data_IF_053893380051
#
_entry.id   IF_053893380051
#
_cell.length_a   1.000
_cell.length_b   1.000
_cell.length_c   1.000
_cell.angle_alpha   90.00
_cell.angle_beta   90.00
_cell.angle_gamma   90.00
#
_symmetry.space_group_name_H-M   'P 1'
#
loop_
_entity.id
_entity.type
_entity.pdbx_description
1 polymer ?
#
# COMPACT_ATOMS: atom_id res chain seq x y z
N UNK A 1 -17.74 6.60 37.85
CA UNK A 1 -17.83 7.29 36.61
C UNK A 1 -19.13 7.49 36.60
N UNK A 2 -19.58 9.25 35.28
CA UNK A 2 -20.68 9.50 35.33
C UNK A 2 -20.75 9.08 33.53
N UNK A 3 -22.13 8.58 34.03
CA UNK A 3 -22.68 7.68 33.22
C UNK A 3 -22.43 8.41 31.44
N UNK A 4 -22.65 10.12 31.68
CA UNK A 4 -22.12 10.42 30.55
C UNK A 4 -20.99 10.47 29.75
N UNK A 5 -20.28 10.57 30.67
CA UNK A 5 -18.39 10.11 30.14
C UNK A 5 -18.34 8.41 29.62
N UNK A 6 -19.02 7.67 30.01
CA UNK A 6 -19.12 5.90 29.96
C UNK A 6 -19.63 5.99 28.40
N UNK A 7 -20.60 6.99 28.01
CA UNK A 7 -21.34 7.31 26.79
C UNK A 7 -20.51 7.92 25.40
N UNK A 8 -19.89 8.76 26.14
CA UNK A 8 -18.97 9.83 25.09
C UNK A 8 -18.07 8.48 24.94
N UNK A 9 -17.44 7.65 25.76
CA UNK A 9 -16.03 6.88 25.08
C UNK A 9 -16.64 5.86 24.51
N UNK A 10 -17.86 5.61 25.10
CA UNK A 10 -18.62 4.52 23.58
C UNK A 10 -18.79 4.76 22.80
N UNK A 11 -19.35 5.90 22.59
CA UNK A 11 -19.52 6.59 21.05
C UNK A 11 -18.31 6.85 20.37
N UNK A 12 -17.16 7.34 20.81
CA UNK A 12 -15.64 7.23 20.53
C UNK A 12 -15.29 6.02 19.81
N UNK A 13 -15.20 5.01 20.83
CA UNK A 13 -14.84 3.42 20.68
C UNK A 13 -15.72 3.30 19.11
N UNK A 14 -16.97 3.18 19.02
CA UNK A 14 -18.08 2.73 18.19
C UNK A 14 -17.67 3.54 16.58
N UNK A 15 -17.29 4.65 16.50
CA UNK A 15 -16.79 5.66 15.52
C UNK A 15 -15.29 5.09 14.97
N UNK A 16 -14.65 5.11 15.91
CA UNK A 16 -12.94 4.27 15.48
C UNK A 16 -13.45 2.78 14.77
N UNK A 17 -14.24 1.93 15.35
CA UNK A 17 -14.47 0.72 14.33
C UNK A 17 -15.34 1.06 13.04
N UNK A 18 -15.87 1.82 13.20
CA UNK A 18 -16.64 1.81 12.15
C UNK A 18 -15.72 2.36 10.64
N UNK A 19 -14.60 3.38 11.03
CA UNK A 19 -13.71 3.96 9.97
C UNK A 19 -13.11 2.93 10.23
N UNK A 20 -12.09 2.39 10.97
CA UNK A 20 -11.21 0.90 10.87
C UNK A 20 -11.75 -0.03 9.78
N UNK A 21 -13.11 -0.13 10.08
CA UNK A 21 -14.09 -1.12 9.25
C UNK A 21 -13.72 -0.69 7.89
N UNK A 22 -14.57 0.61 7.11
CA UNK A 22 -14.67 1.07 5.73
C UNK A 22 -13.50 1.03 5.62
N UNK A 23 -12.55 1.36 6.30
CA UNK A 23 -11.38 1.71 5.99
C UNK A 23 -10.64 0.65 4.86
N UNK A 24 -10.82 -0.41 5.70
CA UNK A 24 -10.33 -2.34 5.66
C UNK A 24 -10.87 -3.07 4.20
N UNK A 25 -12.63 -2.38 4.11
CA UNK A 25 -13.18 -2.89 2.97
C UNK A 25 -12.90 -1.73 2.03
N UNK A 26 -12.28 -0.95 1.94
CA UNK A 26 -11.07 -0.01 1.00
C UNK A 26 -10.04 -0.47 0.15
N UNK A 27 -9.52 -1.17 1.68
CA UNK A 27 -8.03 -1.71 1.10
C UNK A 27 -8.46 -2.92 0.42
N UNK A 28 -9.41 -3.73 0.85
CA UNK A 28 -9.78 -5.28 -0.06
C UNK A 28 -10.22 -5.01 -1.10
N UNK A 29 -10.72 -3.67 -1.91
CA UNK A 29 -10.50 -3.64 -2.92
C UNK A 29 -9.81 -2.86 -3.49
N UNK A 30 -8.81 -2.21 -3.09
CA UNK A 30 -7.07 -2.24 -3.39
C UNK A 30 -6.25 -3.26 -3.35
N UNK A 31 -6.62 -4.35 -2.80
CA UNK A 31 -5.33 -4.97 -2.87
C UNK A 31 -5.94 -6.14 -4.13
N UNK A 32 -7.39 -5.62 -4.08
CA UNK A 32 -7.46 -7.00 -5.37
C UNK A 32 -7.32 -6.57 -6.56
N UNK A 33 -7.44 -5.26 -6.94
CA UNK A 33 -7.59 -4.46 -7.85
C UNK A 33 -5.80 -4.38 -8.36
N UNK A 34 -4.69 -4.34 -7.35
CA UNK A 34 -3.84 -4.25 -7.12
C UNK A 34 -3.07 -5.65 -7.74
N UNK A 35 -3.16 -6.67 -6.91
CA UNK A 35 -3.07 -8.25 -7.33
C UNK A 35 -3.80 -8.56 -8.83
N UNK A 36 -4.15 -8.24 -9.18
CA UNK A 36 -4.69 -8.07 -11.03
C UNK A 36 -3.67 -8.18 -11.37
N UNK A 37 -3.23 -6.35 -11.33
CA UNK A 37 -2.46 -5.49 -12.06
C UNK A 37 -1.00 -6.08 -11.82
N UNK A 38 -0.90 -7.24 -10.55
CA UNK A 38 0.23 -7.52 -10.65
C UNK A 38 0.54 -8.81 -11.48
N UNK A 39 -0.60 -9.81 -11.65
CA UNK A 39 -0.59 -11.18 -12.16
C UNK A 39 0.05 -10.84 -14.17
N UNK A 40 -1.16 -9.59 -14.01
CA UNK A 40 -0.98 -9.07 -15.67
C UNK A 40 0.22 -8.65 -15.74
N UNK A 41 0.93 -7.59 -15.09
CA UNK A 41 2.30 -7.26 -15.27
C UNK A 41 3.37 -8.67 -15.37
N UNK A 42 3.16 -9.29 -14.32
CA UNK A 42 3.73 -10.88 -14.33
C UNK A 42 3.58 -11.77 -15.78
N UNK A 43 2.16 -11.71 -15.88
CA UNK A 43 2.04 -12.61 -17.08
C UNK A 43 2.42 -11.86 -18.78
N UNK A 44 2.76 -10.95 -19.14
CA UNK A 44 3.47 -10.00 -20.00
C UNK A 44 4.50 -10.67 -19.07
N UNK A 45 5.11 -10.14 -18.68
CA UNK A 45 6.76 -10.11 -18.15
C UNK A 45 7.30 -11.46 -18.43
N UNK A 46 6.66 -11.89 -18.29
CA UNK A 46 7.38 -14.05 -18.28
C UNK A 46 6.95 -14.44 -19.52
N UNK A 47 5.43 -13.90 -20.16
CA UNK A 47 4.91 -14.42 -21.46
C UNK A 47 5.42 -14.33 -23.00
N UNK A 48 6.03 -12.91 -22.59
CA UNK A 48 6.82 -12.09 -23.86
C UNK A 48 8.23 -12.95 -24.06
N UNK A 49 8.61 -13.52 -22.47
CA UNK A 49 10.12 -14.19 -22.24
C UNK A 49 10.36 -15.50 -23.01
N UNK A 50 9.14 -15.97 -23.75
CA UNK A 50 9.43 -17.62 -24.34
C UNK A 50 9.37 -17.22 -25.78
N UNK A 51 8.95 -16.48 -26.18
CA UNK A 51 8.21 -15.74 -27.88
C UNK A 51 10.06 -15.79 -28.78
N UNK A 52 10.60 -15.09 -28.06
CA UNK A 52 11.99 -14.00 -29.29
C UNK A 52 12.99 -14.05 -28.50
N UNK A 53 13.53 -15.04 -29.10
CA UNK A 53 15.73 -15.30 -28.75
C UNK A 53 15.99 -14.14 -29.62
N UNK A 54 16.44 -13.40 -28.08
CA UNK A 54 17.23 -12.56 -27.70
C UNK A 54 17.81 -12.57 -26.47
N UNK A 55 18.77 -13.11 -26.23
CA UNK A 55 19.74 -13.80 -25.19
C UNK A 55 20.32 -12.99 -23.96
N UNK A 56 20.36 -11.63 -24.57
CA UNK A 56 21.78 -10.78 -24.05
C UNK A 56 20.96 -9.81 -22.79
N UNK A 57 19.79 -9.27 -23.11
CA UNK A 57 18.97 -8.35 -22.11
C UNK A 57 17.98 -8.97 -21.22
N UNK A 58 18.45 -10.25 -20.76
CA UNK A 58 17.22 -11.12 -19.83
C UNK A 58 17.71 -10.29 -18.43
N UNK A 59 18.41 -9.55 -18.08
CA UNK A 59 18.65 -9.07 -16.40
C UNK A 59 17.54 -8.02 -16.06
N UNK A 60 17.15 -7.23 -16.87
CA UNK A 60 16.61 -5.72 -16.39
C UNK A 60 14.91 -6.34 -16.12
N UNK A 61 14.46 -7.43 -16.77
CA UNK A 61 12.91 -7.68 -16.68
C UNK A 61 12.84 -8.07 -15.37
N UNK A 62 13.52 -9.14 -14.98
CA UNK A 62 13.72 -10.13 -14.04
C UNK A 62 13.68 -8.66 -12.85
N UNK A 63 14.79 -7.93 -12.60
CA UNK A 63 14.83 -6.96 -11.35
C UNK A 63 13.37 -5.79 -11.21
N UNK A 64 12.95 -5.22 -12.30
CA UNK A 64 11.88 -4.88 -12.22
C UNK A 64 10.86 -5.69 -12.02
N UNK A 65 10.62 -7.07 -12.34
CA UNK A 65 9.29 -7.78 -11.23
C UNK A 65 9.68 -7.96 -10.16
N UNK A 66 10.98 -8.38 -9.54
CA UNK A 66 11.07 -8.54 -8.33
C UNK A 66 11.20 -6.79 -7.46
N UNK A 67 11.34 -5.80 -8.02
CA UNK A 67 10.48 -4.94 -7.45
C UNK A 67 9.40 -4.53 -7.37
N UNK A 68 8.34 -5.14 -8.11
CA UNK A 68 6.79 -4.90 -8.01
C UNK A 68 6.74 -5.82 -7.35
N UNK A 69 7.11 -7.33 -7.06
CA UNK A 69 6.58 -8.39 -5.81
C UNK A 69 7.07 -7.38 -4.75
N UNK A 70 8.26 -7.00 -4.92
CA UNK A 70 8.73 -6.36 -3.36
C UNK A 70 7.36 -5.70 -2.82
N UNK A 71 6.73 -4.65 -3.76
CA UNK A 71 5.99 -3.53 -3.15
C UNK A 71 5.25 -4.29 -2.87
N UNK A 72 4.47 -5.34 -3.60
CA UNK A 72 3.16 -6.06 -3.21
C UNK A 72 2.99 -6.92 -2.29
N UNK A 73 4.56 -7.60 -1.81
CA UNK A 73 4.65 -7.96 -0.45
C UNK A 73 4.23 -7.22 0.68
N UNK A 74 5.25 -5.67 0.37
CA UNK A 74 4.84 -4.85 1.71
C UNK A 74 3.77 -4.29 1.70
N UNK A 75 2.38 -3.88 0.30
CA UNK A 75 1.44 -3.84 0.74
C UNK A 75 0.40 -5.00 0.92
N UNK A 76 0.66 -6.36 0.79
CA UNK A 76 -0.02 -7.60 1.91
C UNK A 76 0.46 -7.52 3.00
N UNK A 77 1.57 -6.81 3.88
CA UNK A 77 2.06 -6.83 5.16
C UNK A 77 0.86 -5.91 5.62
N UNK A 78 0.62 -4.53 5.00
CA UNK A 78 0.35 -3.76 5.80
C UNK A 78 -1.15 -4.11 5.87
N UNK A 79 -2.06 -4.36 5.38
CA UNK A 79 -3.35 -5.31 5.08
C UNK A 79 -3.46 -6.33 6.32
N UNK A 80 -2.47 -7.09 6.25
CA UNK A 80 -2.47 -7.56 7.51
C UNK A 80 -2.44 -6.92 8.63
N UNK A 81 -1.68 -6.10 9.10
CA UNK A 81 -1.11 -5.74 10.20
C UNK A 81 -2.34 -4.98 10.29
N UNK A 82 -3.16 -4.23 9.49
CA UNK A 82 -4.78 -3.67 9.76
C UNK A 82 -6.14 -4.48 10.04
N UNK A 83 -5.95 -5.53 9.63
CA UNK A 83 -6.70 -6.74 9.46
C UNK A 83 -6.33 -6.96 11.41
N UNK A 84 -4.79 -6.84 11.64
CA UNK A 84 -5.02 -7.58 12.95
C UNK A 84 -5.20 -6.43 13.98
N UNK A 85 -4.43 -5.22 13.64
CA UNK A 85 -5.53 -4.41 14.40
C UNK A 85 -6.44 -3.77 14.87
N UNK A 86 -7.60 -4.09 13.76
CA UNK A 86 -9.60 -4.05 13.68
C UNK A 86 -9.25 -5.18 14.83
N UNK A 87 -9.23 -6.92 14.57
CA UNK A 87 -9.09 -7.68 15.55
C UNK A 87 -9.06 -7.47 16.73
N UNK A 88 -7.97 -7.02 17.00
CA UNK A 88 -7.47 -6.68 18.93
C UNK A 88 -7.93 -5.75 18.79
N UNK A 89 -8.56 -4.72 18.51
CA UNK A 89 -9.10 -3.26 19.04
C UNK A 89 -10.42 -4.30 19.89
N UNK A 90 -11.01 -4.55 18.69
CA UNK A 90 -12.57 -4.94 19.25
C UNK A 90 -12.21 -5.91 20.54
N UNK A 91 -10.87 -6.62 19.84
CA UNK A 91 -11.40 -7.88 21.04
C UNK A 91 -10.94 -7.32 22.57
N UNK A 92 -9.91 -6.38 22.51
CA UNK A 92 -9.45 -5.64 23.62
C UNK A 92 -10.99 -4.70 24.51
N UNK A 93 -11.60 -4.07 23.58
CA UNK A 93 -12.54 -3.16 24.08
C UNK A 93 -13.83 -3.63 24.28
N UNK A 94 -14.40 -4.74 23.36
CA UNK A 94 -15.23 -5.38 23.82
C UNK A 94 -15.45 -6.67 24.21
N UNK A 95 -14.41 -7.64 24.20
CA UNK A 95 -14.67 -8.91 24.87
C UNK A 95 -13.91 -9.51 26.28
N UNK A 96 -12.06 -7.97 26.62
CA UNK A 96 -11.44 -8.75 27.28
C UNK A 96 -12.31 -7.86 28.79
N UNK A 97 -12.30 -8.68 29.70
CA UNK A 97 -12.11 -8.24 31.25
C UNK A 97 -13.98 -7.36 31.23
N UNK A 98 -14.58 -7.66 31.18
CA UNK A 98 -15.81 -7.66 31.16
C UNK A 98 -16.48 -6.36 32.63
N UNK A 99 -15.86 -6.60 33.73
CA UNK A 99 -15.96 -5.99 34.27
C UNK A 99 -14.70 -4.70 34.78
N UNK A 100 -14.00 -4.92 33.84
CA UNK A 100 -12.85 -3.70 34.12
C UNK A 100 -13.90 -2.10 33.37
N UNK A 101 -13.27 -0.56 34.11
CA UNK A 101 -13.65 0.21 33.20
C UNK A 101 -13.17 0.43 31.88
N UNK A 102 -14.44 0.99 31.04
CA UNK A 102 -14.32 0.72 30.16
C UNK A 102 -13.28 2.23 29.04
N UNK A 103 -12.72 2.96 30.37
CA UNK A 103 -11.39 3.81 29.75
C UNK A 103 -10.20 3.17 30.05
N UNK A 104 -9.81 2.31 30.90
CA UNK A 104 -8.50 1.32 31.48
C UNK A 104 -8.51 0.59 30.10
N UNK A 105 -9.78 -0.44 29.45
CA UNK A 105 -9.65 -0.81 28.13
C UNK A 105 -9.22 0.05 26.57
N UNK A 106 -9.45 1.30 26.76
CA UNK A 106 -9.29 1.63 25.62
C UNK A 106 -7.98 2.49 25.94
N UNK A 107 -7.27 2.39 27.15
CA UNK A 107 -6.06 2.91 27.15
C UNK A 107 -5.10 1.83 26.91
N UNK A 108 -5.41 0.58 27.01
CA UNK A 108 -4.78 -0.64 26.58
C UNK A 108 -4.90 -0.95 25.66
N UNK A 109 -5.57 -0.60 24.82
CA UNK A 109 -6.07 -0.98 23.15
C UNK A 109 -5.20 0.31 22.48
N UNK A 110 -5.31 1.55 22.76
CA UNK A 110 -4.31 2.34 22.43
C UNK A 110 -2.56 2.13 22.16
N UNK A 111 -2.24 1.42 23.79
CA UNK A 111 -1.05 1.13 24.10
C UNK A 111 -0.74 -0.38 23.10
N UNK A 112 -1.53 -1.00 23.07
CA UNK A 112 -1.35 -2.02 21.68
C UNK A 112 -1.14 -1.22 20.05
N UNK A 113 -1.99 0.12 19.97
CA UNK A 113 -1.81 -0.11 18.68
C UNK A 113 -0.40 1.52 18.59
N UNK A 114 -0.16 1.73 19.92
CA UNK A 114 1.06 2.73 18.99
C UNK A 114 2.09 2.52 18.24
N UNK A 115 3.07 0.96 19.14
CA UNK A 115 4.36 0.48 18.39
C UNK A 115 3.86 -0.11 17.03
N UNK A 116 2.59 -0.54 16.58
CA UNK A 116 2.33 -0.72 14.88
C UNK A 116 1.99 0.11 14.20
N UNK A 117 1.36 1.34 14.98
CA UNK A 117 1.69 2.68 14.38
C UNK A 117 2.68 3.13 13.70
N UNK A 118 3.60 3.00 14.53
CA UNK A 118 5.06 3.44 13.99
C UNK A 118 5.64 1.99 13.00
N UNK A 119 5.05 1.34 12.87
CA UNK A 119 5.61 0.35 12.24
C UNK A 119 5.20 0.36 10.68
N UNK A 120 3.43 0.48 10.74
CA UNK A 120 3.43 1.00 9.66
C UNK A 120 3.74 2.56 9.24
N UNK A 121 4.01 3.41 9.51
CA UNK A 121 4.76 4.90 8.88
C UNK A 121 5.97 4.02 8.66
N UNK A 122 6.69 3.62 9.04
CA UNK A 122 8.03 3.19 8.68
C UNK A 122 8.00 2.20 7.13
N UNK A 123 6.85 1.50 7.48
CA UNK A 123 6.62 0.50 5.98
C UNK A 123 6.00 1.21 4.38
N UNK A 124 5.78 2.56 4.97
CA UNK A 124 4.84 3.33 3.65
C UNK A 124 6.16 4.02 3.53
N UNK A 125 6.94 4.83 4.46
CA UNK A 125 8.50 5.24 4.31
C UNK A 125 9.05 4.91 2.87
N UNK A 126 9.07 3.41 3.28
CA UNK A 126 9.56 2.19 2.44
C UNK A 126 9.23 2.16 1.18
N UNK A 127 7.99 1.90 0.92
CA UNK A 127 6.97 1.98 -0.02
C UNK A 127 7.34 3.28 -1.32
N UNK A 128 7.12 4.47 -0.19
CA UNK A 128 7.53 5.86 -1.14
C UNK A 128 9.14 5.54 -1.81
N UNK A 129 10.04 5.50 -0.98
CA UNK A 129 11.02 5.26 -1.40
C UNK A 129 11.13 4.27 -2.77
N UNK A 130 10.93 3.31 -2.67
CA UNK A 130 10.82 2.04 -3.57
C UNK A 130 9.82 2.30 -5.16
N UNK A 131 9.01 3.41 -4.43
CA UNK A 131 8.01 3.90 -5.85
C UNK A 131 8.57 4.74 -6.48
N UNK A 132 9.39 5.49 -6.25
CA UNK A 132 10.00 6.45 -6.69
C UNK A 132 11.48 5.79 -7.29
N UNK A 133 11.94 5.16 -7.12
CA UNK A 133 13.02 4.45 -7.51
C UNK A 133 12.88 3.85 -9.06
N UNK A 134 11.45 3.14 -8.70
CA UNK A 134 10.91 2.24 -9.87
C UNK A 134 10.56 3.44 -11.35
N UNK A 135 10.00 4.76 -10.57
CA UNK A 135 10.01 6.17 -11.39
C UNK A 135 11.15 6.03 -11.94
N UNK A 136 12.53 6.67 -11.54
CA UNK A 136 13.06 6.94 -11.88
C UNK A 136 14.09 5.76 -12.86
N UNK A 137 13.85 4.71 -12.41
CA UNK A 137 14.48 4.00 -12.82
C UNK A 137 13.88 3.93 -14.73
N UNK A 138 12.39 3.35 -14.66
CA UNK A 138 11.61 3.95 -15.42
C UNK A 138 11.69 4.68 -16.83
N UNK A 139 12.12 6.16 -16.23
CA UNK A 139 12.67 7.54 -16.76
C UNK A 139 14.03 6.85 -17.19
N UNK A 140 14.97 6.66 -16.57
CA UNK A 140 16.20 6.26 -17.18
C UNK A 140 16.09 5.16 -18.32
N UNK A 141 15.68 4.13 -18.24
CA UNK A 141 15.04 2.98 -19.28
C UNK A 141 14.47 3.15 -20.17
N UNK A 142 13.84 4.45 -19.95
CA UNK A 142 13.12 5.02 -21.68
C UNK A 142 14.11 6.13 -22.03
N UNK A 143 14.85 6.59 -21.48
CA UNK A 143 15.90 7.69 -21.78
C UNK A 143 17.11 6.83 -22.90
N UNK A 144 17.39 5.16 -22.11
CA UNK A 144 18.28 4.64 -22.40
C UNK A 144 17.90 4.52 -24.24
N UNK A 145 16.62 4.32 -24.67
CA UNK A 145 16.33 3.62 -26.05
C UNK A 145 16.67 4.71 -26.87
N UNK A 146 17.15 4.95 -27.18
CA UNK A 146 17.90 6.16 -28.52
C UNK A 146 16.78 6.33 -29.64
N UNK A 147 15.99 5.50 -30.21
CA UNK A 147 14.65 5.90 -30.73
C UNK A 147 13.18 6.96 -30.75
N UNK A 148 13.33 7.09 -29.21
CA UNK A 148 12.10 7.32 -28.83
C UNK A 148 12.21 8.96 -27.83
N UNK A 149 12.87 9.08 -27.80
CA UNK A 149 13.75 9.83 -27.04
C UNK A 149 13.42 11.34 -28.34
N UNK A 150 13.38 11.41 -29.77
CA UNK A 150 12.90 12.01 -30.44
C UNK A 150 11.05 12.22 -30.84
N UNK A 151 10.59 11.19 -30.56
CA UNK A 151 8.90 11.43 -30.46
C UNK A 151 8.63 11.66 -29.29
N UNK A 152 9.15 11.58 -27.66
CA UNK A 152 8.69 12.54 -26.69
C UNK A 152 9.39 14.05 -26.68
N UNK A 153 10.90 14.49 -27.41
CA UNK A 153 10.56 15.90 -27.51
C UNK A 153 10.22 16.37 -28.56
N UNK A 154 9.57 15.45 -29.44
CA UNK A 154 8.67 16.03 -30.99
C UNK A 154 7.18 16.18 -30.02
N UNK A 155 6.46 15.44 -29.56
CA UNK A 155 5.23 15.70 -29.04
C UNK A 155 5.45 16.79 -27.45
N UNK A 156 6.48 17.15 -26.92
CA UNK A 156 6.34 17.98 -25.77
C UNK A 156 7.08 19.50 -26.52
N UNK A 157 7.29 19.72 -27.58
CA UNK A 157 7.78 21.16 -28.43
C UNK A 157 6.79 21.36 -29.63
N UNK A 158 5.45 20.03 -29.95
CA UNK A 158 4.30 20.35 -30.44
C UNK A 158 3.29 20.74 -29.33
N UNK A 159 3.18 20.55 -28.11
CA UNK A 159 2.35 20.56 -27.15
C UNK A 159 2.57 22.00 -26.97
N UNK A 160 4.32 22.65 -26.24
CA UNK A 160 4.63 23.99 -25.94
C UNK A 160 4.39 24.66 -27.27
N UNK A 161 4.41 24.67 -28.89
CA UNK A 161 3.86 25.30 -29.68
C UNK A 161 2.39 25.99 -30.16
N UNK A 162 1.66 24.83 -29.42
CA UNK A 162 0.17 24.46 -29.82
C UNK A 162 -0.22 25.33 -28.59
N UNK A 163 0.24 25.96 -27.72
CA UNK A 163 -0.17 26.82 -26.06
C UNK A 163 0.31 28.52 -26.52
N UNK A 164 0.40 28.77 -27.80
CA UNK A 164 1.09 29.67 -28.19
C UNK A 164 0.71 30.43 -29.09
#
# INVERSE_FOLDING_TARGET
>A
MSLAADATILGNIGDDVVKSTVAIALENVLITVYSMLAIKAGTILLGNGTRRGRRSTRKCPIVTMTLVAIVYLLCLALWIIDLVLLVAETRITLVKDPEDDLSVKYERALEFVAPRLAAVDLIYSYMTILGDSVIIWRVHAFWASSNWRVTVMIASVVLLWMSF
#
